data_IF_303908651497
#
_entry.id   IF_303908651497
#
_cell.length_a   1.000
_cell.length_b   1.000
_cell.length_c   1.000
_cell.angle_alpha   90.00
_cell.angle_beta   90.00
_cell.angle_gamma   90.00
#
_symmetry.space_group_name_H-M   'P 1'
#
loop_
_entity.id
_entity.type
_entity.pdbx_description
1 polymer ?
#
# COMPACT_ATOMS: atom_id res chain seq x y z
N UNK A 1 -5.51 -3.97 -1.64
CA UNK A 1 -5.19 -3.52 -1.46
C UNK A 1 -3.96 -3.61 -1.09
N UNK A 2 -2.97 -3.30 -1.95
CA UNK A 2 -1.44 -3.49 -2.51
C UNK A 2 -0.57 -2.25 -1.88
N UNK A 3 0.25 -3.08 -0.43
CA UNK A 3 1.05 -2.07 0.32
C UNK A 3 2.77 -1.48 -0.67
N UNK A 4 3.61 -0.76 -0.73
CA UNK A 4 4.19 -0.44 -1.30
C UNK A 4 5.43 -1.39 -1.59
N UNK A 5 5.96 -2.27 -0.26
CA UNK A 5 6.89 -3.73 -0.39
C UNK A 5 6.29 -4.23 -1.47
N UNK A 6 4.91 -5.05 -1.49
CA UNK A 6 4.42 -5.65 -2.31
C UNK A 6 4.89 -5.46 -4.02
N UNK A 7 4.14 -4.00 -3.92
CA UNK A 7 4.18 -3.53 -5.24
C UNK A 7 5.92 -3.52 -6.27
N UNK A 8 6.95 -2.94 -4.72
CA UNK A 8 8.17 -2.58 -5.48
C UNK A 8 8.52 -4.33 -5.83
N UNK A 9 7.93 -5.51 -5.15
CA UNK A 9 8.94 -6.89 -5.29
C UNK A 9 8.29 -6.86 -6.63
N UNK A 10 6.96 -6.39 -6.86
CA UNK A 10 6.25 -7.28 -8.48
C UNK A 10 6.74 -6.47 -10.01
N UNK A 11 7.57 -4.94 -8.87
CA UNK A 11 8.21 -4.62 -10.12
C UNK A 11 9.34 -4.81 -10.13
N UNK A 12 10.42 -5.02 -9.45
CA UNK A 12 11.34 -6.08 -9.63
C UNK A 12 11.43 -7.16 -10.01
N UNK A 13 10.81 -8.29 -10.01
CA UNK A 13 10.19 -9.77 -9.87
C UNK A 13 9.05 -10.02 -10.33
N UNK A 14 8.24 -9.19 -11.84
CA UNK A 14 6.88 -9.74 -12.13
C UNK A 14 6.06 -11.48 -11.84
N UNK A 15 7.74 -11.84 -12.37
CA UNK A 15 6.93 -13.52 -11.90
C UNK A 15 6.82 -13.91 -10.80
N UNK A 16 7.31 -13.23 -9.50
CA UNK A 16 7.88 -14.03 -8.44
C UNK A 16 6.07 -14.23 -8.00
N UNK A 17 5.00 -12.72 -8.10
CA UNK A 17 3.99 -12.83 -7.93
C UNK A 17 2.70 -12.62 -8.49
N UNK A 18 3.01 -13.35 -10.27
CA UNK A 18 2.34 -13.57 -11.19
C UNK A 18 0.96 -14.13 -11.09
N UNK A 19 1.02 -15.41 -10.25
CA UNK A 19 -0.12 -15.90 -9.60
C UNK A 19 -0.58 -15.18 -9.15
N UNK A 20 -0.24 -14.46 -7.91
CA UNK A 20 -1.25 -13.71 -6.94
C UNK A 20 -1.71 -12.22 -7.96
N UNK A 21 -1.81 -11.83 -8.74
CA UNK A 21 -2.01 -10.78 -9.55
C UNK A 21 -3.01 -11.70 -10.86
N UNK A 22 -2.81 -12.47 -11.18
CA UNK A 22 -3.99 -13.39 -12.11
C UNK A 22 -5.37 -13.61 -11.18
N UNK A 23 -4.88 -14.37 -10.52
CA UNK A 23 -5.71 -14.76 -8.73
C UNK A 23 -6.74 -13.71 -9.04
N UNK A 24 -6.29 -13.05 -8.56
CA UNK A 24 -6.75 -11.21 -7.78
C UNK A 24 -7.30 -10.61 -8.97
N UNK A 25 -7.33 -10.99 -10.10
CA UNK A 25 -7.13 -10.13 -11.42
C UNK A 25 -8.25 -8.88 -11.60
N UNK A 26 -8.83 -7.98 -11.54
CA UNK A 26 -9.55 -6.96 -11.88
C UNK A 26 -10.05 -6.39 -9.83
N UNK A 27 -9.66 -6.85 -8.85
CA UNK A 27 -9.77 -6.73 -7.49
C UNK A 27 -8.66 -6.14 -6.96
N UNK A 28 -7.29 -5.45 -7.53
CA UNK A 28 -6.31 -4.88 -7.38
C UNK A 28 -6.45 -3.40 -6.65
N UNK A 29 -6.19 -2.70 -5.40
CA UNK A 29 -6.46 -1.47 -5.72
C UNK A 29 -5.03 -1.01 -4.90
N UNK A 30 -4.55 -0.02 -5.59
CA UNK A 30 -3.44 1.12 -4.57
C UNK A 30 -3.54 2.35 -4.02
N UNK A 31 -3.49 2.66 -3.04
CA UNK A 31 -3.73 3.97 -2.92
C UNK A 31 -2.50 5.13 -3.15
N UNK A 32 -2.67 5.84 -3.78
CA UNK A 32 -2.28 7.32 -3.76
C UNK A 32 -0.53 7.13 -3.11
N UNK A 33 -0.74 7.06 -1.95
CA UNK A 33 -0.03 7.13 -1.05
C UNK A 33 1.58 6.40 -1.44
N UNK A 34 0.81 4.92 -1.50
CA UNK A 34 1.63 3.66 -2.10
C UNK A 34 2.36 4.37 -3.66
N UNK A 35 1.33 5.21 -4.57
CA UNK A 35 2.40 5.45 -6.05
C UNK A 35 3.46 6.28 -5.62
N UNK A 36 3.26 7.36 -5.18
CA UNK A 36 4.17 8.64 -4.51
C UNK A 36 5.73 7.58 -4.16
N UNK A 37 5.12 7.03 -3.11
CA UNK A 37 6.19 6.28 -2.67
C UNK A 37 7.01 5.20 -3.70
N UNK A 38 6.81 4.92 -4.48
CA UNK A 38 7.28 3.93 -5.90
C UNK A 38 7.86 5.11 -7.06
N UNK A 39 7.12 6.66 -7.01
CA UNK A 39 8.06 7.32 -7.99
C UNK A 39 8.80 7.79 -6.34
N UNK A 40 8.88 7.91 -5.95
CA UNK A 40 9.99 8.91 -4.86
C UNK A 40 11.25 7.63 -4.52
N UNK A 41 10.96 6.57 -4.87
CA UNK A 41 12.08 5.42 -5.04
C UNK A 41 12.38 5.38 -6.06
N UNK A 42 11.89 5.98 -7.42
CA UNK A 42 12.48 5.74 -8.87
C UNK A 42 13.12 6.67 -9.00
N UNK A 43 13.12 8.11 -8.39
CA UNK A 43 13.72 9.42 -8.71
C UNK A 43 15.02 9.49 -7.83
N UNK A 44 15.19 8.66 -7.07
CA UNK A 44 16.12 8.41 -6.49
C UNK A 44 17.38 7.53 -6.89
N UNK A 45 17.23 7.03 -8.15
CA UNK A 45 17.81 6.30 -9.05
C UNK A 45 18.72 7.32 -10.16
N UNK A 46 19.42 6.90 -10.11
CA UNK A 46 20.48 7.93 -11.34
C UNK A 46 20.10 7.08 -13.14
N UNK A 47 19.47 5.97 -13.27
CA UNK A 47 18.39 5.84 -14.04
C UNK A 47 16.70 5.15 -13.81
N UNK A 48 16.23 6.06 -13.76
CA UNK A 48 15.12 5.74 -13.46
C UNK A 48 13.76 4.70 -14.05
N UNK A 49 14.21 4.92 -15.48
CA UNK A 49 13.67 4.26 -16.54
C UNK A 49 12.97 2.94 -16.41
N UNK A 50 13.23 1.85 -16.14
CA UNK A 50 13.06 0.72 -15.91
C UNK A 50 11.77 0.31 -15.10
N UNK A 51 12.56 1.10 -13.52
CA UNK A 51 11.33 1.26 -12.43
C UNK A 51 9.76 1.85 -12.99
N UNK A 52 10.43 3.20 -13.36
CA UNK A 52 8.72 3.73 -14.17
C UNK A 52 8.26 2.99 -15.25
N UNK A 53 8.81 2.46 -15.92
CA UNK A 53 8.23 1.41 -17.17
C UNK A 53 7.24 0.44 -16.12
N UNK A 54 7.61 -0.39 -15.07
CA UNK A 54 7.41 -1.30 -14.40
C UNK A 54 6.19 -0.15 -13.59
N UNK A 55 6.04 1.28 -13.01
CA UNK A 55 4.84 1.35 -12.36
C UNK A 55 4.08 1.69 -13.87
N UNK A 56 4.18 1.89 -14.71
CA UNK A 56 3.37 2.18 -15.79
C UNK A 56 2.40 0.93 -16.11
N UNK A 57 3.28 0.03 -15.81
CA UNK A 57 3.00 -1.58 -16.10
C UNK A 57 1.85 -1.79 -14.79
N UNK A 58 2.08 -2.03 -13.68
CA UNK A 58 1.46 -2.14 -12.32
C UNK A 58 0.02 -1.08 -12.95
N UNK A 59 0.63 -0.32 -12.53
CA UNK A 59 -0.99 0.84 -13.31
C UNK A 59 -2.16 0.42 -13.81
N UNK A 60 -1.57 -0.40 -14.84
CA UNK A 60 -2.72 -1.20 -15.99
C UNK A 60 -3.60 -2.10 -15.44
N UNK A 61 -2.98 -2.86 -14.38
CA UNK A 61 -3.48 -4.07 -14.09
C UNK A 61 -4.24 -3.73 -12.42
N UNK A 62 -3.97 -2.46 -12.11
CA UNK A 62 -4.46 -2.07 -10.46
C UNK A 62 -5.11 -0.66 -10.45
N UNK A 63 -6.20 -1.14 -9.56
CA UNK A 63 -7.22 0.30 -9.42
C UNK A 63 -6.43 2.01 -8.80
N UNK A 64 -6.76 2.50 -8.57
CA UNK A 64 -5.98 4.03 -7.94
C UNK A 64 -7.07 4.13 -6.45
N UNK A 65 -6.89 4.21 -5.77
CA UNK A 65 -7.98 5.10 -4.69
C UNK A 65 -6.96 6.13 -3.91
N UNK A 66 -7.53 7.30 -3.96
CA UNK A 66 -7.18 8.79 -3.33
C UNK A 66 -7.08 9.00 -2.04
N UNK A 67 -6.13 9.16 -1.28
CA UNK A 67 -6.30 9.78 -0.15
C UNK A 67 -6.94 11.04 0.44
N UNK A 68 -8.63 10.76 0.34
CA UNK A 68 -9.59 11.77 0.30
C UNK A 68 -9.97 12.28 1.64
N UNK A 69 -10.65 12.95 1.85
CA UNK A 69 -11.18 13.64 2.92
C UNK A 69 -11.54 12.52 4.23
N UNK A 70 -12.26 11.33 3.58
CA UNK A 70 -12.94 10.06 4.35
C UNK A 70 -11.69 9.32 4.95
N UNK A 71 -10.40 9.32 4.37
CA UNK A 71 -9.78 8.81 4.59
C UNK A 71 -8.49 9.71 5.72
N UNK A 72 -8.78 11.37 5.09
CA UNK A 72 -7.84 12.26 6.43
C UNK A 72 -8.92 11.83 7.80
N UNK A 73 -10.19 11.69 7.87
CA UNK A 73 -11.23 11.04 9.05
C UNK A 73 -10.33 10.57 9.91
N UNK A 74 -10.52 9.00 9.28
CA UNK A 74 -10.10 7.62 9.38
C UNK A 74 -8.87 7.61 10.07
N UNK A 75 -7.43 8.79 9.59
CA UNK A 75 -6.58 8.67 9.97
C UNK A 75 -6.25 9.42 11.01
N UNK A 76 -6.90 10.45 11.78
CA UNK A 76 -7.19 10.77 12.79
C UNK A 76 -7.69 10.62 13.90
N UNK A 77 -8.68 9.57 13.59
CA UNK A 77 -9.26 8.67 14.21
C UNK A 77 -8.15 7.58 15.05
N UNK A 78 -7.75 6.90 13.97
CA UNK A 78 -6.82 5.77 14.17
C UNK A 78 -5.58 6.11 14.72
N UNK A 79 -4.71 7.46 14.47
CA UNK A 79 -3.90 8.10 15.35
C UNK A 79 -4.12 8.85 16.62
N UNK A 80 -5.82 9.02 16.85
CA UNK A 80 -5.89 9.14 18.43
C UNK A 80 -6.30 7.79 18.98
N UNK A 81 -6.63 6.18 18.56
CA UNK A 81 -6.69 5.63 19.64
C UNK A 81 -5.15 4.81 19.48
N UNK A 82 -4.16 5.12 18.94
CA UNK A 82 -3.00 4.59 18.54
C UNK A 82 -2.09 5.26 20.15
N UNK A 83 -2.25 6.64 19.75
CA UNK A 83 -1.82 7.52 20.76
C UNK A 83 -2.24 7.32 22.56
N UNK A 84 -3.32 6.59 22.32
CA UNK A 84 -3.76 6.90 23.58
C UNK A 84 -3.30 5.34 23.96
N UNK A 85 -3.33 4.01 23.07
CA UNK A 85 -2.88 3.08 23.50
C UNK A 85 -1.36 2.97 23.86
N UNK A 86 -0.58 4.32 23.35
CA UNK A 86 1.08 4.23 23.63
C UNK A 86 2.05 3.40 22.84
N UNK A 87 1.11 3.73 21.10
CA UNK A 87 1.85 2.70 19.96
C UNK A 87 2.32 4.28 18.94
N UNK A 88 3.42 3.96 18.73
CA UNK A 88 3.84 5.71 17.92
C UNK A 88 4.06 4.11 16.69
N UNK A 89 3.63 5.16 15.34
CA UNK A 89 4.20 4.19 14.13
C UNK A 89 4.84 5.47 13.24
N UNK A 90 4.62 5.17 11.74
CA UNK A 90 5.23 5.72 10.47
C UNK A 90 3.48 6.58 9.93
N UNK A 91 3.58 8.08 10.57
CA UNK A 91 2.77 8.46 9.69
C UNK A 91 2.21 8.25 8.22
N UNK A 92 2.77 7.55 7.11
CA UNK A 92 2.54 7.27 5.74
C UNK A 92 2.09 6.15 5.81
N UNK A 93 2.75 5.08 6.75
CA UNK A 93 2.08 3.47 6.93
C UNK A 93 0.29 3.86 7.67
N UNK A 94 0.10 4.67 8.67
CA UNK A 94 -0.99 4.94 8.65
C UNK A 94 -2.31 5.88 8.20
N UNK A 95 -1.26 6.30 7.32
CA UNK A 95 -2.28 7.31 6.34
C UNK A 95 -2.47 5.84 4.97
N UNK A 96 -1.63 5.15 4.52
CA UNK A 96 -1.56 3.75 3.97
C UNK A 96 -3.11 2.92 4.71
N UNK A 97 -3.21 2.58 5.67
CA UNK A 97 -4.01 1.64 6.36
C UNK A 97 -5.00 2.34 6.22
N UNK A 98 -5.50 3.69 6.39
CA UNK A 98 -6.50 4.74 6.45
C UNK A 98 -7.71 4.12 5.35
N UNK A 99 -6.82 4.25 4.35
CA UNK A 99 -7.58 3.99 3.11
C UNK A 99 -8.18 2.48 2.94
N UNK A 100 -7.22 1.50 3.33
CA UNK A 100 -7.92 0.68 3.73
C UNK A 100 -9.18 0.09 4.48
N UNK A 101 -9.30 0.90 5.68
CA UNK A 101 -9.90 0.62 6.62
C UNK A 101 -11.45 1.68 5.67
N UNK A 102 -11.47 2.47 5.57
CA UNK A 102 -12.04 3.30 4.74
C UNK A 102 -12.86 2.16 3.84
N UNK A 103 -12.39 1.48 2.77
CA UNK A 103 -12.57 0.86 1.86
C UNK A 103 -13.03 -0.93 2.46
N UNK A 104 -12.73 -0.94 3.36
CA UNK A 104 -13.06 -2.05 3.82
C UNK A 104 -11.90 -3.58 2.92
N UNK A 105 -10.98 -3.21 2.69
CA UNK A 105 -10.33 -3.69 1.79
C UNK A 105 -9.02 -4.52 2.72
N UNK A 106 -8.52 -5.65 2.63
CA UNK A 106 -7.36 -6.37 2.80
C UNK A 106 -6.36 -5.99 2.31
N UNK A 107 -5.21 -5.47 3.19
CA UNK A 107 -3.92 -5.34 3.22
C UNK A 107 -2.97 -6.12 2.65
N UNK A 108 -2.51 -6.02 1.64
CA UNK A 108 -1.17 -7.16 1.57
C UNK A 108 -0.19 -6.32 1.63
N UNK A 109 0.52 -6.69 2.98
CA UNK A 109 2.04 -6.28 2.96
C UNK A 109 2.99 -7.70 3.67
N UNK A 110 4.50 -7.26 3.65
CA UNK A 110 5.49 -7.80 3.93
C UNK A 110 5.63 -7.36 5.72
N UNK A 111 5.10 -5.83 5.92
CA UNK A 111 5.20 -5.84 7.29
C UNK A 111 4.30 -5.70 7.97
N UNK A 112 4.07 -7.29 8.34
CA UNK A 112 2.80 -7.19 8.83
C UNK A 112 2.64 -6.78 10.80
N UNK A 113 3.79 -6.71 11.36
CA UNK A 113 3.82 -6.43 12.39
C UNK A 113 3.65 -4.91 12.46
N UNK A 114 4.04 -4.20 11.93
CA UNK A 114 3.73 -2.37 12.17
C UNK A 114 2.64 -2.54 11.63
N UNK A 115 1.80 -3.50 11.10
CA UNK A 115 0.38 -2.98 10.94
C UNK A 115 -0.46 -3.64 11.92
N UNK A 116 -0.48 -4.96 12.50
CA UNK A 116 -1.48 -5.75 13.61
C UNK A 116 -1.93 -4.79 14.07
N UNK A 117 -1.54 -3.63 14.98
CA UNK A 117 -2.12 -2.84 15.68
C UNK A 117 -3.05 -1.90 15.98
N UNK A 118 -3.01 -2.07 14.01
CA UNK A 118 -4.63 -0.94 13.52
C UNK A 118 -5.57 -1.68 13.78
N UNK A 119 -6.46 -1.18 14.47
CA UNK A 119 -7.69 -1.95 14.53
C UNK A 119 -8.86 -1.18 13.65
N UNK A 120 -9.24 -2.93 12.88
CA UNK A 120 -10.81 -3.24 12.02
C UNK A 120 -9.48 -3.36 10.57
N UNK A 121 -8.45 -3.00 10.47
CA UNK A 121 -7.48 -3.49 9.46
C UNK A 121 -7.06 -4.63 9.14
N UNK A 122 -7.78 -5.67 8.09
CA UNK A 122 -7.16 -7.17 7.49
C UNK A 122 -5.63 -7.22 6.69
N UNK A 123 -5.28 -8.30 7.06
CA UNK A 123 -4.04 -7.85 6.79
C UNK A 123 -3.33 -9.68 6.05
N UNK A 124 -2.73 -9.53 4.73
CA UNK A 124 -2.45 -10.85 3.68
C UNK A 124 -0.83 -10.75 3.41
N UNK A 125 0.05 -11.56 3.91
CA UNK A 125 0.98 -11.37 3.43
C UNK A 125 1.83 -12.16 2.04
N UNK A 126 2.10 -11.91 0.78
CA UNK A 126 1.95 -12.48 -0.26
C UNK A 126 3.73 -12.87 -0.31
N UNK A 127 4.52 -12.31 -0.08
CA UNK A 127 6.47 -12.82 0.29
C UNK A 127 6.76 -13.54 1.71
#
# INVERSE_FOLDING_TARGET
MLDTNICSAHIRRPAGLAHRFIQHSGRLWMPSIVLAELYAGAYLLDDPRRVLAGIDDLRRDVGMLAFDDKCAEEFGKLRGVLKRLGVSGNPMDLMIASVAVVHNLTMVTNNTADFRHIPGLRLEDWL
#
